data_IF_986463553780
#
_entry.id   IF_986463553780
#
_cell.length_a   1.000
_cell.length_b   1.000
_cell.length_c   1.000
_cell.angle_alpha   90.00
_cell.angle_beta   90.00
_cell.angle_gamma   90.00
#
_symmetry.space_group_name_H-M   'P 1'
#
loop_
_entity.id
_entity.type
_entity.pdbx_description
1 polymer ?
#
# COMPACT_ATOMS: atom_id res chain seq x y z
N UNK A 1 29.52 1.36 -23.58
CA UNK A 1 28.89 1.13 -22.81
C UNK A 1 29.47 1.09 -20.94
N UNK A 2 28.73 1.94 -20.21
CA UNK A 2 30.16 1.90 -18.74
C UNK A 2 29.45 0.90 -17.49
N UNK A 3 29.85 0.77 -16.84
CA UNK A 3 29.22 -0.02 -15.32
C UNK A 3 27.97 1.18 -15.06
N UNK A 4 28.65 2.27 -14.98
CA UNK A 4 27.76 3.73 -14.63
C UNK A 4 26.45 3.63 -15.51
N UNK A 5 26.97 3.37 -16.68
CA UNK A 5 25.32 3.92 -17.79
C UNK A 5 24.53 2.97 -17.45
N UNK A 6 24.91 1.53 -17.31
CA UNK A 6 24.14 0.40 -17.34
C UNK A 6 23.46 -0.06 -16.35
N UNK A 7 23.81 0.65 -15.00
CA UNK A 7 23.15 0.26 -13.82
C UNK A 7 22.54 1.90 -14.16
N UNK A 8 22.60 2.92 -14.68
CA UNK A 8 21.37 3.53 -15.14
C UNK A 8 20.16 3.62 -15.47
N UNK A 9 20.56 2.97 -17.02
CA UNK A 9 19.82 2.42 -17.76
C UNK A 9 18.85 1.26 -17.03
N UNK A 10 19.54 0.19 -15.84
CA UNK A 10 18.56 -0.73 -15.46
C UNK A 10 17.56 0.39 -14.39
N UNK A 11 17.92 0.82 -13.76
CA UNK A 11 17.16 2.20 -12.72
C UNK A 11 16.35 2.69 -12.96
N UNK A 12 16.34 3.67 -14.35
CA UNK A 12 15.59 4.10 -15.45
C UNK A 12 14.11 2.96 -15.86
N UNK A 13 14.96 1.91 -16.42
CA UNK A 13 13.76 1.01 -17.02
C UNK A 13 12.76 0.16 -15.51
N UNK A 14 13.54 0.68 -14.72
CA UNK A 14 12.30 -0.06 -12.99
C UNK A 14 11.74 0.68 -12.83
N UNK A 15 12.01 2.20 -12.39
CA UNK A 15 11.50 3.28 -12.30
C UNK A 15 10.35 3.47 -13.45
N UNK A 16 10.55 3.21 -14.93
CA UNK A 16 9.55 3.19 -15.66
C UNK A 16 8.52 2.20 -15.57
N UNK A 17 8.82 1.28 -15.26
CA UNK A 17 7.97 0.04 -15.34
C UNK A 17 6.91 -0.14 -13.80
N UNK A 18 7.34 1.23 -12.69
CA UNK A 18 6.69 1.09 -11.44
C UNK A 18 5.87 2.34 -11.75
N UNK A 19 6.20 3.60 -12.58
CA UNK A 19 5.67 5.24 -12.74
C UNK A 19 4.56 5.13 -13.84
N UNK A 20 5.18 4.53 -14.41
CA UNK A 20 4.44 4.62 -15.36
C UNK A 20 3.70 3.43 -16.92
N UNK A 21 4.67 2.25 -16.50
CA UNK A 21 4.34 0.73 -16.78
C UNK A 21 3.09 0.49 -16.34
N UNK A 22 3.17 -1.00 -16.85
CA UNK A 22 1.63 -1.98 -16.50
C UNK A 22 1.97 -2.28 -15.47
N UNK A 23 2.79 -2.10 -14.34
CA UNK A 23 2.98 -3.14 -13.89
C UNK A 23 1.79 -3.38 -12.28
N UNK A 24 1.47 -1.47 -12.12
CA UNK A 24 0.54 -1.86 -10.51
C UNK A 24 -0.89 -2.51 -11.43
N UNK A 25 -1.31 -1.93 -13.20
CA UNK A 25 -2.28 -2.77 -13.60
C UNK A 25 -2.37 -3.79 -13.18
N UNK A 26 -1.19 -4.60 -13.89
CA UNK A 26 -1.15 -6.19 -13.89
C UNK A 26 -1.01 -6.81 -12.26
N UNK A 27 -1.01 -5.80 -11.51
CA UNK A 27 -0.94 -6.38 -10.25
C UNK A 27 -2.04 -6.12 -9.30
N UNK A 28 -3.15 -5.58 -9.70
CA UNK A 28 -4.22 -4.99 -9.56
C UNK A 28 -5.55 -5.81 -10.14
N UNK A 29 -4.88 -6.54 -11.19
CA UNK A 29 -5.88 -7.90 -12.11
C UNK A 29 -5.75 -9.03 -11.72
N UNK A 30 -4.92 -9.14 -10.50
CA UNK A 30 -4.52 -10.81 -9.76
C UNK A 30 -4.56 -10.46 -8.79
N UNK A 31 -5.00 -9.57 -7.67
CA UNK A 31 -4.29 -9.41 -6.38
C UNK A 31 -4.20 -10.72 -5.09
N UNK A 32 -4.96 -11.68 -5.68
CA UNK A 32 -4.71 -12.88 -4.90
C UNK A 32 -3.38 -13.39 -4.98
N UNK A 33 -3.12 -13.51 -6.22
CA UNK A 33 -1.28 -14.21 -7.11
C UNK A 33 -0.67 -13.68 -6.15
N UNK A 34 -1.02 -12.01 -5.81
CA UNK A 34 0.59 -11.48 -6.11
C UNK A 34 0.62 -10.56 -4.58
N UNK A 35 -0.21 -10.81 -4.01
CA UNK A 35 -0.67 -9.72 -2.26
C UNK A 35 -0.85 -10.65 -1.28
N UNK A 36 -0.22 -11.00 -0.69
CA UNK A 36 -0.69 -11.72 0.87
C UNK A 36 -1.56 -11.06 1.78
N UNK A 37 -2.52 -11.77 1.87
CA UNK A 37 -3.98 -11.12 2.49
C UNK A 37 -4.10 -12.10 3.96
N UNK A 38 -3.94 -11.04 4.94
CA UNK A 38 -4.50 -11.89 6.64
C UNK A 38 -5.30 -11.38 7.13
N UNK A 39 -6.22 -12.17 7.80
CA UNK A 39 -7.51 -11.29 8.19
C UNK A 39 -7.15 -10.96 9.34
N UNK A 40 -5.86 -10.91 10.03
CA UNK A 40 -5.38 -10.73 11.45
C UNK A 40 -5.71 -9.15 11.29
N UNK A 41 -5.48 -8.28 10.47
CA UNK A 41 -4.60 -7.47 10.11
C UNK A 41 -5.56 -6.19 10.30
N UNK A 42 -7.01 -6.02 10.20
CA UNK A 42 -8.07 -5.59 10.65
C UNK A 42 -8.07 -5.58 12.01
N UNK A 43 -7.90 -6.86 13.09
CA UNK A 43 -8.03 -7.09 14.29
C UNK A 43 -6.75 -6.30 15.09
N UNK A 44 -5.39 -6.52 14.44
CA UNK A 44 -4.42 -5.62 15.02
C UNK A 44 -5.14 -4.08 15.36
N UNK A 45 -5.43 -3.43 13.94
CA UNK A 45 -5.41 -2.10 13.74
C UNK A 45 -6.58 -1.24 14.72
N UNK A 46 -7.80 -2.46 14.68
CA UNK A 46 -9.00 -2.06 15.95
C UNK A 46 -7.99 -2.31 16.92
N UNK A 47 -7.52 -3.12 17.46
CA UNK A 47 -6.92 -3.29 18.96
C UNK A 47 -5.71 -1.80 19.07
N UNK A 48 -5.14 -1.39 18.11
CA UNK A 48 -4.16 -0.29 18.38
C UNK A 48 -4.81 1.26 18.59
N UNK A 49 -6.07 1.14 17.42
CA UNK A 49 -7.22 2.42 17.66
C UNK A 49 -7.87 2.07 19.21
N UNK A 50 -8.12 1.43 19.63
CA UNK A 50 -8.50 1.43 21.07
C UNK A 50 -7.94 1.85 22.40
N UNK A 51 -6.25 2.09 22.20
CA UNK A 51 -5.73 2.56 22.94
C UNK A 51 -4.67 3.57 22.66
N UNK A 52 -4.70 4.03 21.52
CA UNK A 52 -4.05 5.21 20.61
C UNK A 52 -4.76 5.54 19.37
N UNK A 53 -3.81 6.06 18.78
CA UNK A 53 -4.44 6.95 17.50
C UNK A 53 -2.83 5.77 15.74
N UNK A 54 -3.94 5.63 15.02
CA UNK A 54 -2.66 4.57 14.09
C UNK A 54 -3.12 5.98 12.99
N UNK A 55 -1.90 6.06 11.59
CA UNK A 55 -1.82 6.58 10.87
C UNK A 55 -1.21 5.39 9.38
N UNK A 56 -1.23 5.99 8.40
CA UNK A 56 -0.87 5.49 7.45
C UNK A 56 0.14 6.35 6.16
N UNK A 57 1.38 6.59 6.36
CA UNK A 57 1.93 7.31 5.75
C UNK A 57 2.90 6.56 4.61
N UNK A 58 2.01 6.25 3.30
CA UNK A 58 3.25 5.51 2.02
C UNK A 58 3.17 6.48 1.04
N UNK A 59 4.66 5.95 0.21
CA UNK A 59 5.01 6.73 -1.04
C UNK A 59 4.39 6.28 -2.41
N UNK A 60 3.27 5.65 -2.04
CA UNK A 60 2.28 5.22 -3.23
C UNK A 60 1.51 6.35 -2.56
N UNK A 61 1.11 6.48 -4.73
CA UNK A 61 -0.11 7.26 -4.79
C UNK A 61 -1.66 6.28 -3.89
N UNK A 62 -2.67 7.79 -4.27
CA UNK A 62 -3.92 7.37 -3.71
C UNK A 62 -4.67 5.97 -4.36
N UNK A 63 -4.83 6.28 -5.47
CA UNK A 63 -5.40 5.15 -7.18
C UNK A 63 -4.87 3.67 -6.25
N UNK A 64 -3.59 3.94 -6.11
CA UNK A 64 -3.00 2.46 -5.83
C UNK A 64 -2.76 1.75 -4.36
N UNK A 65 -3.27 2.60 -3.24
CA UNK A 65 -3.38 2.40 -2.09
C UNK A 65 -4.50 2.39 -1.89
N UNK A 66 -5.61 3.05 -2.31
CA UNK A 66 -7.02 2.41 -2.23
C UNK A 66 -7.81 1.11 -2.76
N UNK A 67 -6.73 0.77 -3.89
CA UNK A 67 -6.98 -0.24 -4.37
C UNK A 67 -6.55 -1.85 -3.58
N UNK A 68 -5.14 -1.50 -3.26
CA UNK A 68 -4.28 -2.57 -2.16
C UNK A 68 -5.51 -2.76 -1.25
N UNK A 69 -5.51 -1.48 -0.23
CA UNK A 69 -5.99 -1.48 1.04
C UNK A 69 -7.53 -1.80 1.20
N UNK A 70 -8.66 -1.45 -0.22
CA UNK A 70 -9.52 -2.30 -0.04
C UNK A 70 -9.57 -3.74 -0.43
N UNK A 71 -8.61 -4.44 -1.15
CA UNK A 71 -8.60 -6.21 -1.17
C UNK A 71 -7.81 -6.35 0.13
N UNK A 72 -6.74 -6.06 0.75
CA UNK A 72 -6.30 -6.41 2.15
C UNK A 72 -7.44 -6.31 3.32
N UNK A 73 -8.76 -5.66 3.13
CA UNK A 73 -9.66 -5.42 3.89
C UNK A 73 -10.96 -6.30 3.71
N UNK A 74 -11.24 -6.63 2.87
CA UNK A 74 -12.23 -7.28 2.17
C UNK A 74 -12.49 -8.58 2.28
N UNK A 75 -12.70 -8.94 3.09
CA UNK A 75 -13.73 -10.75 4.05
C UNK A 75 -14.71 -10.80 3.58
N UNK A 76 -15.74 -10.28 2.55
CA UNK A 76 -17.46 -10.51 2.40
C UNK A 76 -17.20 -11.96 1.73
N UNK A 77 -16.33 -12.90 2.16
CA UNK A 77 -16.47 -14.09 1.45
C UNK A 77 -16.10 -15.28 1.91
N UNK A 78 -15.70 -14.94 3.58
CA UNK A 78 -15.20 -16.67 4.51
C UNK A 78 -14.88 -16.30 5.34
N UNK A 79 -14.96 -17.21 6.48
CA UNK A 79 -14.07 -17.62 7.46
C UNK A 79 -14.02 -16.35 9.09
N UNK A 80 -14.39 -15.33 8.81
CA UNK A 80 -14.33 -14.51 10.02
C UNK A 80 -15.37 -13.64 10.58
N UNK A 81 -16.46 -14.23 10.51
CA UNK A 81 -17.77 -13.62 10.87
C UNK A 81 -17.42 -12.74 12.12
N UNK A 82 -16.50 -12.43 13.28
CA UNK A 82 -16.36 -11.54 14.45
C UNK A 82 -15.67 -10.04 13.59
N UNK A 83 -15.67 -10.26 12.89
CA UNK A 83 -14.68 -8.63 12.42
C UNK A 83 -15.90 -7.74 11.75
N UNK A 84 -16.33 -6.66 11.81
CA UNK A 84 -17.49 -5.74 11.73
C UNK A 84 -16.55 -5.76 9.95
N UNK A 85 -17.29 -5.43 9.09
CA UNK A 85 -16.76 -5.52 7.78
C UNK A 85 -17.10 -3.48 7.88
N UNK A 86 -16.09 -2.77 7.26
CA UNK A 86 -15.96 -1.53 7.37
C UNK A 86 -14.71 -1.25 6.75
N UNK A 87 -14.88 -0.16 5.93
CA UNK A 87 -14.02 0.20 5.05
C UNK A 87 -12.76 0.92 5.81
N UNK A 88 -11.18 0.51 4.52
CA UNK A 88 -10.23 0.35 5.63
C UNK A 88 -9.65 1.88 6.24
N UNK A 89 -10.11 2.62 5.23
CA UNK A 89 -9.66 4.42 5.66
C UNK A 89 -10.30 4.42 7.51
N UNK A 90 -11.00 3.60 7.98
CA UNK A 90 -11.51 3.52 8.97
C UNK A 90 -10.76 3.43 10.07
N UNK A 91 -9.98 2.58 9.57
CA UNK A 91 -9.14 1.78 10.92
C UNK A 91 -7.31 3.03 10.59
N UNK A 92 -7.57 4.01 10.22
CA UNK A 92 -6.42 5.17 10.28
C UNK A 92 -7.44 6.38 10.90
N UNK A 93 -6.68 7.31 11.41
CA UNK A 93 -6.96 8.12 12.21
C UNK A 93 -6.14 9.62 11.42
N UNK A 94 -5.22 9.29 10.55
CA UNK A 94 -4.30 9.74 9.49
C UNK A 94 -4.13 8.60 8.57
N UNK A 95 -4.08 9.54 7.12
CA UNK A 95 -3.72 9.09 5.95
C UNK A 95 -2.96 9.86 4.91
N UNK A 96 -1.57 9.51 5.10
CA UNK A 96 -0.96 10.52 4.44
C UNK A 96 -0.03 9.74 2.99
N UNK A 97 -0.34 9.54 1.63
CA UNK A 97 -0.14 9.17 0.46
C UNK A 97 0.83 9.93 0.04
N UNK A 98 1.71 9.61 -1.22
CA UNK A 98 2.72 10.18 -1.35
C UNK A 98 3.71 10.89 -0.91
N UNK A 99 3.99 10.24 0.39
CA UNK A 99 5.08 10.95 1.50
C UNK A 99 6.52 10.95 0.52
N UNK A 100 6.84 10.47 -0.48
CA UNK A 100 8.42 10.75 -0.73
C UNK A 100 9.36 10.77 0.39
N UNK A 101 9.28 9.63 1.26
CA UNK A 101 10.13 9.32 2.17
C UNK A 101 11.40 8.96 1.57
N UNK A 102 12.55 9.06 1.76
CA UNK A 102 13.08 10.02 3.41
C UNK A 102 12.76 11.44 3.20
N UNK A 103 12.20 11.97 2.42
CA UNK A 103 12.29 13.13 1.98
C UNK A 103 10.91 14.32 3.39
N UNK A 104 10.13 13.32 3.33
CA UNK A 104 9.07 13.55 4.28
C UNK A 104 9.52 13.48 5.82
N UNK A 105 10.67 13.24 6.46
CA UNK A 105 11.35 13.59 7.48
C UNK A 105 12.37 14.53 7.65
N UNK A 106 12.50 15.59 6.50
CA UNK A 106 13.28 16.52 6.54
C UNK A 106 12.19 18.10 5.80
N UNK A 107 12.78 18.34 5.06
CA UNK A 107 11.81 19.19 4.25
C UNK A 107 10.25 18.94 4.26
N UNK A 108 10.33 18.01 3.72
CA UNK A 108 9.24 17.33 2.94
C UNK A 108 9.21 17.51 1.53
N UNK A 109 7.83 17.28 0.67
CA UNK A 109 7.85 17.28 -0.40
C UNK A 109 6.73 16.98 -0.66
#
# INVERSE_FOLDING_TARGET
MSFRSMFQDVREAMDHVHLSGCLKEKTLENLEKYVVKDPRVPLLLSRMKEVGKVFLATNSDYSYTDAIMTYLFDFSGGDMPEIPQRPWRSYFDLIVVDTRKPLFFAEGT
#
